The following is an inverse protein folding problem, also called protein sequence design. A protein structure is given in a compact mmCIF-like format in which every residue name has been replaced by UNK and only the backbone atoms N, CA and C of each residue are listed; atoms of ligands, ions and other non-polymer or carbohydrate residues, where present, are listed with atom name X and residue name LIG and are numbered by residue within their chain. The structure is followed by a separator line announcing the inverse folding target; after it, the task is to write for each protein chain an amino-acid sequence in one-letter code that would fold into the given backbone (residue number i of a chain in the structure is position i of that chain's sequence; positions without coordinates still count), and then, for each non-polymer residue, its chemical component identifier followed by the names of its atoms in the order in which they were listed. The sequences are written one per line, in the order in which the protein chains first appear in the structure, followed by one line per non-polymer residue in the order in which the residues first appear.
data_IF_279954933700
#
_entry.id   IF_279954933700
#
_cell.length_a   1.000
_cell.length_b   1.000
_cell.length_c   1.000
_cell.angle_alpha   90.00
_cell.angle_beta   90.00
_cell.angle_gamma   90.00
#
_symmetry.space_group_name_H-M   'P 1'
#
loop_
_entity.id
_entity.type
_entity.pdbx_description
1 polymer ?
#
# COMPACT_ATOMS: atom_id res chain seq x y z
N UNK A 1 6.37 53.75 -26.57
CA UNK A 1 7.41 53.05 -26.33
C UNK A 1 6.73 53.56 -24.70
N UNK A 2 6.03 52.20 -24.02
CA UNK A 2 5.26 52.07 -23.20
C UNK A 2 6.17 51.72 -21.92
N UNK A 3 6.91 52.88 -20.99
CA UNK A 3 7.80 52.38 -20.16
C UNK A 3 6.67 51.92 -18.89
N UNK A 4 6.85 50.54 -18.47
CA UNK A 4 5.65 49.84 -17.95
C UNK A 4 5.80 50.64 -16.29
N UNK A 5 4.84 51.13 -15.29
CA UNK A 5 4.83 51.77 -14.22
C UNK A 5 5.61 51.13 -13.00
N UNK A 6 6.29 51.52 -12.29
CA UNK A 6 6.88 50.66 -11.16
C UNK A 6 5.80 49.58 -10.34
N UNK A 7 4.89 49.53 -10.72
CA UNK A 7 3.79 49.02 -10.13
C UNK A 7 3.05 47.56 -10.84
N UNK A 8 3.37 48.13 -12.33
CA UNK A 8 3.05 46.98 -13.31
C UNK A 8 4.19 46.07 -13.06
N UNK A 9 5.63 46.33 -13.24
CA UNK A 9 6.87 45.44 -12.66
C UNK A 9 6.61 44.92 -11.54
N UNK A 10 6.26 45.12 -10.72
CA UNK A 10 5.90 44.71 -9.21
C UNK A 10 5.25 43.21 -9.44
N UNK A 11 4.00 44.27 -10.03
CA UNK A 11 2.86 42.81 -10.04
C UNK A 11 3.25 41.64 -11.71
N UNK A 12 4.08 41.97 -12.24
CA UNK A 12 4.54 41.16 -12.96
C UNK A 12 5.66 40.21 -11.97
N UNK A 13 6.63 40.81 -11.61
CA UNK A 13 7.53 40.33 -10.72
C UNK A 13 6.85 39.10 -9.83
N UNK A 14 6.22 39.78 -9.23
CA UNK A 14 4.74 38.72 -8.15
C UNK A 14 4.90 37.87 -8.78
N UNK A 15 4.25 37.57 -9.91
CA UNK A 15 3.29 36.82 -11.07
C UNK A 15 4.06 35.23 -11.53
N UNK A 16 5.36 36.46 -11.74
CA UNK A 16 6.60 35.27 -12.17
C UNK A 16 7.13 34.12 -10.93
N UNK A 17 7.05 35.20 -9.97
CA UNK A 17 7.53 34.20 -8.81
C UNK A 17 6.90 33.04 -8.31
N UNK A 18 5.35 33.29 -8.33
CA UNK A 18 4.13 32.14 -8.46
C UNK A 18 4.51 31.58 -9.59
N UNK A 19 4.50 32.00 -11.20
CA UNK A 19 4.33 30.86 -12.20
C UNK A 19 6.08 29.54 -11.51
N UNK A 20 6.71 30.60 -11.37
CA UNK A 20 8.01 29.63 -10.75
C UNK A 20 7.71 28.47 -10.05
N UNK A 21 7.08 28.92 -8.80
CA UNK A 21 6.47 28.06 -7.77
C UNK A 21 6.16 26.82 -8.37
N UNK A 22 5.01 27.32 -9.05
CA UNK A 22 4.61 26.65 -9.83
C UNK A 22 4.81 25.16 -10.52
N UNK A 23 6.01 25.82 -11.56
CA UNK A 23 6.83 24.86 -12.32
C UNK A 23 7.53 24.31 -11.83
N UNK A 24 7.80 24.55 -10.62
CA UNK A 24 8.86 23.56 -9.91
C UNK A 24 8.06 22.49 -9.45
N UNK A 25 6.76 22.96 -8.75
CA UNK A 25 5.97 21.61 -8.27
C UNK A 25 5.73 20.79 -9.62
N UNK A 26 5.60 21.18 -11.11
CA UNK A 26 5.16 20.34 -12.24
C UNK A 26 6.56 20.11 -12.93
N UNK A 27 7.17 20.24 -12.20
CA UNK A 27 8.76 19.85 -12.55
C UNK A 27 9.04 18.30 -12.36
N UNK A 28 8.71 18.49 -10.86
CA UNK A 28 9.00 17.22 -9.77
C UNK A 28 7.50 16.22 -10.17
N UNK A 29 6.53 16.35 -11.02
CA UNK A 29 5.52 15.60 -11.62
C UNK A 29 6.06 14.67 -12.98
N UNK A 30 7.20 15.24 -13.98
CA UNK A 30 7.60 14.94 -14.72
C UNK A 30 8.06 13.82 -14.88
N UNK A 31 8.71 13.64 -13.91
CA UNK A 31 9.84 12.76 -13.62
C UNK A 31 9.15 11.55 -12.80
N UNK A 32 7.74 11.22 -13.20
CA UNK A 32 7.25 10.29 -12.50
C UNK A 32 6.48 9.58 -13.74
N UNK A 33 6.75 10.13 -14.43
CA UNK A 33 5.89 9.19 -15.81
C UNK A 33 6.88 8.76 -16.46
N UNK A 34 8.37 8.55 -15.96
CA UNK A 34 8.92 7.63 -16.81
C UNK A 34 9.34 6.31 -16.21
N UNK A 35 9.07 5.64 -15.10
CA UNK A 35 9.18 4.65 -14.63
C UNK A 35 8.25 3.73 -13.68
N UNK A 36 6.88 4.02 -14.12
CA UNK A 36 5.88 3.68 -13.69
C UNK A 36 5.98 1.75 -14.02
N UNK A 37 7.07 1.65 -13.82
CA UNK A 37 7.18 0.01 -13.82
C UNK A 37 8.01 -0.67 -12.11
N UNK A 38 8.84 0.59 -11.30
CA UNK A 38 9.79 -0.20 -10.55
C UNK A 38 9.52 1.02 -9.37
N UNK A 39 9.12 0.09 -8.39
CA UNK A 39 9.04 0.62 -6.98
C UNK A 39 8.56 1.57 -6.54
N UNK A 40 7.48 1.91 -5.91
CA UNK A 40 6.84 2.63 -4.47
C UNK A 40 7.81 2.62 -3.79
N UNK A 41 7.98 3.12 -2.76
CA UNK A 41 8.81 3.50 -1.72
C UNK A 41 7.56 4.40 -0.98
N UNK A 42 6.96 3.54 -0.35
CA UNK A 42 6.32 4.05 1.17
C UNK A 42 6.71 4.40 2.14
N UNK A 43 7.14 5.45 2.68
CA UNK A 43 6.86 5.95 4.04
C UNK A 43 5.79 6.17 4.67
N UNK A 44 5.26 5.79 6.03
CA UNK A 44 4.41 6.27 6.75
C UNK A 44 3.13 6.87 6.68
N UNK A 45 2.33 5.74 6.70
CA UNK A 45 0.82 5.73 6.85
C UNK A 45 0.36 4.76 6.28
N UNK A 46 0.59 3.17 7.01
CA UNK A 46 -0.57 2.10 6.67
C UNK A 46 -1.37 2.47 7.62
N UNK A 47 -2.88 2.93 6.49
CA UNK A 47 -4.00 2.50 7.01
C UNK A 47 -4.14 0.84 6.87
N UNK A 48 -4.27 0.20 8.05
CA UNK A 48 -3.96 -0.87 8.28
C UNK A 48 -4.99 -1.80 7.06
N UNK A 49 -4.66 -2.68 6.25
CA UNK A 49 -5.78 -2.91 5.20
C UNK A 49 -6.26 -4.27 5.44
N UNK A 50 -7.15 -3.49 6.97
CA UNK A 50 -7.74 -4.65 7.57
C UNK A 50 -9.32 -4.97 6.75
N UNK A 51 -9.43 -5.50 6.02
CA UNK A 51 -10.58 -5.81 5.20
C UNK A 51 -10.14 -6.22 3.86
N UNK A 52 -9.15 -6.85 3.01
CA UNK A 52 -9.26 -7.52 2.20
C UNK A 52 -8.86 -9.02 2.09
N UNK A 53 -9.27 -9.50 3.34
CA UNK A 53 -9.43 -11.13 3.89
C UNK A 53 -10.47 -11.87 4.37
N UNK A 54 -11.35 -10.69 4.10
CA UNK A 54 -12.68 -11.32 4.98
C UNK A 54 -13.39 -12.48 3.98
N UNK A 55 -13.52 -12.79 3.20
CA UNK A 55 -14.03 -13.50 2.10
C UNK A 55 -12.82 -14.77 1.89
N UNK A 56 -11.29 -14.80 2.39
CA UNK A 56 -10.30 -15.72 2.07
C UNK A 56 -11.04 -16.88 3.31
N UNK A 57 -11.29 -17.81 2.75
CA UNK A 57 -11.46 -19.68 3.88
C UNK A 57 -10.04 -20.00 4.23
N UNK A 58 -9.97 -20.09 5.14
CA UNK A 58 -8.59 -20.64 5.77
C UNK A 58 -8.14 -22.19 5.69
N UNK A 59 -7.59 -22.83 4.71
CA UNK A 59 -7.62 -23.72 4.23
C UNK A 59 -6.90 -24.78 5.31
N UNK A 60 -6.92 -24.51 6.34
CA UNK A 60 -6.58 -25.39 7.48
C UNK A 60 -7.27 -25.54 8.85
N UNK A 61 -8.27 -24.61 9.07
CA UNK A 61 -9.32 -24.55 9.61
C UNK A 61 -10.49 -24.61 9.33
N UNK A 62 -10.51 -24.27 8.01
CA UNK A 62 -12.13 -24.16 7.03
C UNK A 62 -12.84 -22.64 7.98
N UNK A 63 -12.25 -21.71 8.83
CA UNK A 63 -12.90 -20.47 8.95
C UNK A 63 -12.33 -19.41 8.21
N UNK A 64 -13.12 -18.22 7.94
CA UNK A 64 -13.22 -16.92 7.11
C UNK A 64 -12.40 -15.98 7.74
N UNK A 65 -12.04 -15.26 7.16
CA UNK A 65 -11.67 -13.67 7.53
C UNK A 65 -9.89 -13.87 8.45
N UNK A 66 -9.48 -14.68 8.02
CA UNK A 66 -7.97 -14.45 8.28
C UNK A 66 -6.74 -15.79 7.87
N UNK A 67 -5.93 -15.86 8.05
CA UNK A 67 -4.25 -16.65 7.75
C UNK A 67 -3.98 -17.71 8.73
N UNK A 68 -3.39 -18.88 7.95
CA UNK A 68 -2.08 -19.30 8.82
C UNK A 68 -1.09 -18.68 9.86
N UNK A 69 -0.77 -17.58 9.36
CA UNK A 69 0.28 -16.30 9.80
C UNK A 69 -0.28 -15.20 11.02
N UNK A 70 -1.65 -15.70 10.82
CA UNK A 70 -2.60 -15.00 12.19
C UNK A 70 -1.98 -15.50 13.62
N UNK A 71 -1.93 -14.87 14.48
CA UNK A 71 -1.79 -14.88 15.75
C UNK A 71 -2.74 -15.51 16.43
N UNK A 72 -3.98 -15.65 16.38
CA UNK A 72 -5.12 -15.83 16.65
C UNK A 72 -5.54 -17.11 15.90
N UNK A 73 -4.92 -17.74 15.14
CA UNK A 73 -5.21 -18.95 14.49
C UNK A 73 -5.32 -20.25 15.43
N UNK A 74 -6.42 -20.74 15.57
CA UNK A 74 -7.24 -21.72 16.23
C UNK A 74 -6.18 -22.85 16.09
N UNK A 75 -5.79 -23.04 14.87
CA UNK A 75 -5.24 -24.60 14.92
C UNK A 75 -3.93 -24.81 14.99
N UNK A 76 -3.02 -23.36 15.39
CA UNK A 76 -1.83 -23.36 15.53
C UNK A 76 -1.22 -24.14 16.21
N UNK A 77 -1.90 -24.28 17.28
CA UNK A 77 -0.93 -24.95 18.78
C UNK A 77 -1.94 -26.78 18.74
N UNK A 78 -2.73 -26.87 17.63
CA UNK A 78 -3.75 -28.31 17.24
C UNK A 78 -2.83 -29.30 16.53
N UNK A 79 -2.18 -30.19 16.63
CA UNK A 79 -1.60 -31.59 16.24
C UNK A 79 -2.76 -32.12 15.34
N UNK A 80 -2.83 -32.21 14.64
CA UNK A 80 -3.17 -33.22 13.22
C UNK A 80 -3.08 -34.71 14.31
N UNK A 81 -4.45 -35.55 14.17
CA UNK A 81 -3.55 -37.10 14.05
C UNK A 81 -3.69 -38.05 12.82
N UNK A 82 -3.73 -37.57 11.92
CA UNK A 82 -3.71 -38.08 10.56
C UNK A 82 -2.15 -38.11 10.36
N UNK A 83 -1.22 -36.71 10.51
CA UNK A 83 0.13 -36.99 10.08
C UNK A 83 1.29 -36.17 11.60
N UNK A 84 0.46 -36.12 12.59
CA UNK A 84 1.16 -35.68 13.51
C UNK A 84 1.81 -33.74 13.56
N UNK A 85 1.31 -33.25 12.63
CA UNK A 85 1.97 -32.14 12.45
C UNK A 85 1.21 -31.23 12.85
N UNK A 86 1.35 -29.83 13.63
CA UNK A 86 0.67 -28.65 14.25
C UNK A 86 0.25 -27.66 12.91
N UNK A 87 -0.56 -27.20 13.27
CA UNK A 87 -0.74 -25.74 12.16
C UNK A 87 -2.20 -26.07 11.53
N UNK A 88 -3.12 -27.01 11.33
CA UNK A 88 -4.18 -27.56 10.98
C UNK A 88 -5.30 -28.48 11.45
N UNK A 89 -6.95 -28.39 11.25
CA UNK A 89 -7.45 -29.65 11.87
C UNK A 89 -7.73 -31.10 11.12
N UNK A 90 -7.21 -32.34 11.67
CA UNK A 90 -7.38 -33.57 10.72
C UNK A 90 -8.60 -33.50 9.63
N UNK A 91 -9.45 -33.06 9.83
CA UNK A 91 -10.24 -32.61 8.52
C UNK A 91 -9.73 -32.20 7.19
N UNK A 92 -8.53 -30.86 7.67
CA UNK A 92 -8.07 -30.48 6.67
C UNK A 92 -6.50 -30.72 6.16
N UNK A 93 -6.43 -32.07 6.60
CA UNK A 93 -4.54 -32.60 6.59
C UNK A 93 -4.93 -32.95 4.97
N UNK A 94 -3.81 -32.49 4.14
CA UNK A 94 -3.39 -32.61 3.15
C UNK A 94 -2.32 -33.58 3.07
N UNK A 95 -1.89 -34.79 4.04
CA UNK A 95 -0.82 -35.18 3.96
C UNK A 95 -0.98 -36.52 2.81
N UNK A 96 -0.49 -37.15 2.10
CA UNK A 96 -0.99 -38.08 1.92
C UNK A 96 -1.13 -39.21 2.41
N UNK A 97 -1.52 -40.76 2.65
CA UNK A 97 -2.07 -41.50 3.27
C UNK A 97 -0.59 -42.03 3.41
#
# INVERSE_FOLDING_TARGET
MDNPSLAQIISVALSLESSVSQANIMSGTVNSIQHESRKRVTNGQSIKSSHRNVNVMCYACGRYGHMKTDRNFPAKERKCRKCKKEGHFEKFCKSKP
#
